data_IF_465009985944
#
_entry.id   IF_465009985944
#
_cell.length_a   1.000
_cell.length_b   1.000
_cell.length_c   1.000
_cell.angle_alpha   90.00
_cell.angle_beta   90.00
_cell.angle_gamma   90.00
#
_symmetry.space_group_name_H-M   'P 1'
#
loop_
_entity.id
_entity.type
_entity.pdbx_description
1 polymer ?
#
# COMPACT_ATOMS: atom_id res chain seq x y z
N UNK A 1 -73.18 -16.96 24.89
CA UNK A 1 -72.75 -16.35 23.36
C UNK A 1 -71.62 -15.16 23.48
N UNK A 2 -70.65 -14.94 22.75
CA UNK A 2 -70.07 -16.01 21.56
C UNK A 2 -68.94 -14.97 20.80
N UNK A 3 -67.87 -15.53 21.02
CA UNK A 3 -66.74 -15.88 20.10
C UNK A 3 -65.62 -14.74 20.15
N UNK A 4 -64.28 -15.74 20.37
CA UNK A 4 -63.30 -15.14 20.49
C UNK A 4 -62.50 -14.40 19.34
N UNK A 5 -61.64 -13.35 19.26
CA UNK A 5 -61.04 -12.84 18.39
C UNK A 5 -59.47 -12.84 18.41
N UNK A 6 -58.99 -14.12 18.73
CA UNK A 6 -57.52 -14.04 17.53
C UNK A 6 -57.29 -12.90 17.36
N UNK A 7 -55.97 -12.45 18.13
CA UNK A 7 -55.06 -11.78 17.40
C UNK A 7 -53.68 -12.33 17.79
N UNK A 8 -53.41 -12.91 16.20
CA UNK A 8 -51.97 -13.61 15.87
C UNK A 8 -50.57 -12.42 15.94
N UNK A 9 -50.05 -11.96 16.67
CA UNK A 9 -48.77 -11.17 16.29
C UNK A 9 -48.08 -12.44 16.59
N UNK A 10 -47.39 -12.79 15.27
CA UNK A 10 -46.07 -13.80 15.00
C UNK A 10 -44.97 -13.98 15.68
N UNK A 11 -44.60 -14.90 16.38
CA UNK A 11 -43.21 -15.10 16.64
C UNK A 11 -42.33 -15.37 15.49
N UNK A 12 -41.60 -13.90 15.19
CA UNK A 12 -40.81 -14.08 14.31
C UNK A 12 -39.74 -14.13 14.87
N UNK A 13 -39.22 -14.99 16.02
CA UNK A 13 -37.60 -15.46 15.76
C UNK A 13 -37.50 -16.07 14.27
N UNK A 14 -36.93 -15.03 13.75
CA UNK A 14 -36.32 -15.01 12.58
C UNK A 14 -35.09 -14.12 12.93
N UNK A 15 -33.56 -15.44 13.14
CA UNK A 15 -32.33 -15.06 13.53
C UNK A 15 -32.06 -13.84 11.90
N UNK A 16 -31.97 -12.99 12.66
CA UNK A 16 -31.22 -11.90 12.51
C UNK A 16 -29.69 -12.30 12.46
N UNK A 17 -29.59 -13.31 11.95
CA UNK A 17 -27.68 -13.53 10.77
C UNK A 17 -27.50 -11.76 10.61
N UNK A 18 -26.89 -11.34 11.70
CA UNK A 18 -26.36 -10.03 11.68
C UNK A 18 -24.75 -10.58 10.67
N UNK A 19 -25.06 -10.57 9.30
CA UNK A 19 -23.52 -10.82 8.69
C UNK A 19 -22.78 -9.59 9.62
N UNK A 20 -22.17 -10.34 10.59
CA UNK A 20 -20.62 -9.69 10.94
C UNK A 20 -20.16 -9.11 9.77
N UNK A 21 -19.70 -7.34 9.15
CA UNK A 21 -19.38 -7.09 8.27
C UNK A 21 -17.57 -7.12 8.71
N UNK A 22 -16.66 -7.73 7.94
CA UNK A 22 -15.62 -7.69 8.55
C UNK A 22 -14.80 -6.88 8.76
N UNK A 23 -15.49 -6.05 10.26
CA UNK A 23 -14.16 -5.09 10.60
C UNK A 23 -12.78 -5.67 10.79
N UNK A 24 -12.14 -6.10 10.05
CA UNK A 24 -10.92 -7.19 10.01
C UNK A 24 -10.34 -7.09 9.01
N UNK A 25 -9.33 -6.12 8.06
CA UNK A 25 -7.69 -6.54 7.62
C UNK A 25 -6.76 -5.49 7.57
N UNK A 26 -7.07 -4.41 8.48
CA UNK A 26 -6.29 -4.07 9.13
C UNK A 26 -5.09 -3.85 10.05
N UNK A 27 -5.80 -4.94 11.14
CA UNK A 27 -4.33 -5.58 12.36
C UNK A 27 -3.96 -7.07 11.69
N UNK A 28 -4.40 -7.57 10.94
CA UNK A 28 -3.63 -8.48 10.47
C UNK A 28 -2.73 -8.56 9.36
N UNK A 29 -2.51 -7.12 8.73
CA UNK A 29 -1.64 -7.00 8.03
C UNK A 29 -0.35 -6.66 8.26
N UNK A 30 -0.68 -5.76 9.95
CA UNK A 30 0.23 -5.56 10.32
C UNK A 30 1.20 -6.24 10.81
N UNK A 31 0.19 -7.29 11.27
CA UNK A 31 0.73 -8.38 12.31
C UNK A 31 1.87 -9.23 11.03
N UNK A 32 1.18 -10.00 10.38
CA UNK A 32 1.98 -10.42 9.10
C UNK A 32 3.16 -9.80 8.10
N UNK A 33 3.16 -8.15 8.62
CA UNK A 33 4.68 -7.50 8.26
C UNK A 33 5.27 -8.12 8.64
N UNK A 34 5.32 -7.50 10.34
CA UNK A 34 5.98 -8.13 11.80
C UNK A 34 6.75 -9.25 12.10
N UNK A 35 5.47 -10.31 11.64
CA UNK A 35 6.14 -11.89 11.30
C UNK A 35 7.15 -11.96 10.52
N UNK A 36 6.45 -11.76 9.21
CA UNK A 36 7.58 -11.83 8.14
C UNK A 36 9.19 -11.12 8.39
N UNK A 37 8.69 -10.16 8.71
CA UNK A 37 9.96 -9.26 8.87
C UNK A 37 10.87 -10.06 10.29
N UNK A 38 10.29 -10.92 11.15
CA UNK A 38 11.32 -11.09 12.32
C UNK A 38 12.08 -12.51 11.85
N UNK A 39 11.15 -13.30 10.73
CA UNK A 39 11.40 -14.50 10.22
C UNK A 39 12.63 -14.17 9.22
N UNK A 40 13.49 -12.83 9.04
CA UNK A 40 14.42 -12.82 7.91
C UNK A 40 15.86 -13.21 8.91
N UNK A 41 16.93 -13.45 8.14
CA UNK A 41 17.97 -13.50 8.90
C UNK A 41 18.18 -11.67 8.76
N UNK A 42 19.83 -11.59 9.32
CA UNK A 42 20.65 -10.30 9.43
C UNK A 42 20.80 -9.65 8.16
N UNK A 43 21.76 -10.84 7.43
CA UNK A 43 21.64 -10.29 6.15
C UNK A 43 20.65 -9.66 5.24
N UNK A 44 18.82 -10.44 5.31
CA UNK A 44 18.17 -10.15 4.83
C UNK A 44 17.64 -8.79 5.38
N UNK A 45 17.49 -8.59 6.73
CA UNK A 45 17.30 -7.08 6.72
C UNK A 45 18.08 -6.14 6.59
N UNK A 46 19.24 -6.69 6.56
CA UNK A 46 20.40 -5.61 5.66
C UNK A 46 20.25 -5.07 4.29
N UNK A 47 19.81 -6.09 3.43
CA UNK A 47 19.22 -5.37 2.16
C UNK A 47 17.98 -5.16 2.14
N UNK A 48 16.75 -4.83 3.38
CA UNK A 48 15.43 -4.06 3.54
C UNK A 48 16.39 -2.73 3.80
N UNK A 49 17.44 -2.46 4.61
CA UNK A 49 17.73 -1.11 5.33
C UNK A 49 18.16 -0.38 4.05
N UNK A 50 19.30 -1.01 3.39
CA UNK A 50 19.95 -0.47 1.83
C UNK A 50 18.94 -0.17 1.02
N UNK A 51 17.53 -0.68 0.92
CA UNK A 51 16.70 -1.01 0.22
C UNK A 51 16.15 0.62 0.53
N UNK A 52 16.23 0.93 1.75
CA UNK A 52 15.48 2.21 2.76
C UNK A 52 16.21 3.15 1.76
N UNK A 53 17.44 2.91 2.49
CA UNK A 53 18.89 3.87 2.16
C UNK A 53 18.37 4.62 0.32
N UNK A 54 18.77 3.48 -0.14
CA UNK A 54 19.12 4.04 -1.80
C UNK A 54 17.62 4.97 -2.34
N UNK A 55 16.41 4.34 -1.53
CA UNK A 55 15.14 5.13 -1.74
C UNK A 55 15.64 6.85 -1.36
N UNK A 56 15.78 6.94 0.10
CA UNK A 56 16.07 7.84 0.77
C UNK A 56 17.13 8.78 -0.38
N UNK A 57 18.61 8.25 -0.57
CA UNK A 57 19.37 8.89 -1.23
C UNK A 57 18.53 9.95 -2.80
N UNK A 58 17.60 8.65 -3.66
CA UNK A 58 17.25 8.95 -4.74
C UNK A 58 16.36 10.01 -4.87
N UNK A 59 15.45 10.20 -3.66
CA UNK A 59 14.52 11.52 -3.46
C UNK A 59 15.54 12.35 -2.92
N UNK A 60 16.66 12.86 -2.33
CA UNK A 60 17.66 14.03 -2.37
C UNK A 60 17.74 14.31 -3.40
N UNK A 61 18.64 13.25 -4.46
CA UNK A 61 19.10 13.68 -5.61
C UNK A 61 18.20 14.27 -6.74
N UNK A 62 16.92 13.54 -6.57
CA UNK A 62 15.71 13.77 -7.51
C UNK A 62 15.63 15.27 -6.84
N UNK A 63 15.27 15.36 -5.63
CA UNK A 63 14.49 17.09 -5.32
C UNK A 63 15.99 18.15 -5.38
N UNK A 64 17.05 17.39 -5.01
CA UNK A 64 18.29 18.67 -5.62
C UNK A 64 18.20 18.98 -7.17
N UNK A 65 17.61 18.19 -8.01
CA UNK A 65 17.20 18.33 -9.60
C UNK A 65 16.30 19.25 -10.08
N UNK A 66 15.70 19.48 -8.91
CA UNK A 66 14.15 20.61 -8.93
C UNK A 66 14.29 22.15 -9.31
N UNK A 67 13.53 22.46 -10.31
CA UNK A 67 14.17 23.43 -10.76
C UNK A 67 13.24 24.87 -9.84
N UNK A 68 13.29 25.92 -10.22
CA UNK A 68 12.32 26.82 -9.16
C UNK A 68 10.82 26.96 -9.30
N UNK A 69 10.50 26.53 -10.33
CA UNK A 69 9.14 26.13 -10.58
C UNK A 69 8.44 24.51 -10.24
N UNK A 70 9.19 23.96 -10.06
CA UNK A 70 9.02 22.26 -9.56
C UNK A 70 9.14 22.36 -8.14
N UNK A 71 10.14 23.72 -7.16
CA UNK A 71 9.91 23.72 -5.68
C UNK A 71 8.63 24.33 -5.88
N UNK A 72 8.29 25.49 -6.12
CA UNK A 72 7.12 26.09 -5.80
C UNK A 72 5.66 25.16 -5.97
N UNK A 73 5.85 24.62 -6.84
CA UNK A 73 4.61 22.89 -6.68
C UNK A 73 4.93 22.25 -4.95
N UNK A 74 6.11 22.00 -4.96
CA UNK A 74 6.45 20.94 -3.64
C UNK A 74 6.46 21.93 -2.21
N UNK A 75 6.03 23.40 -2.26
CA UNK A 75 5.79 24.29 -1.05
C UNK A 75 4.28 24.93 -1.00
N UNK A 76 3.72 24.43 -2.57
CA UNK A 76 2.06 24.88 -2.01
C UNK A 76 1.25 24.43 -1.40
N UNK A 77 0.86 24.81 -0.51
CA UNK A 77 -0.15 24.43 0.75
C UNK A 77 -1.52 24.19 0.23
N UNK A 78 -1.91 24.50 -0.70
CA UNK A 78 -3.13 24.03 -1.71
C UNK A 78 -3.49 23.11 -2.10
N UNK A 79 -1.99 22.52 -2.91
CA UNK A 79 -2.05 21.18 -3.50
C UNK A 79 -1.89 20.34 -2.49
N UNK A 80 -3.38 19.01 -2.39
CA UNK A 80 -2.42 17.62 -1.59
C UNK A 80 -1.87 16.90 -2.16
N UNK A 81 -0.93 16.06 -1.55
CA UNK A 81 -0.07 14.98 -1.76
C UNK A 81 -0.42 14.23 -3.09
N UNK A 82 -1.22 14.08 -3.40
CA UNK A 82 -1.81 13.49 -4.56
C UNK A 82 -1.62 15.00 -5.62
N UNK A 83 -2.14 15.97 -5.80
CA UNK A 83 -1.90 17.36 -6.57
C UNK A 83 -0.74 17.37 -6.91
N UNK A 84 0.07 17.58 -5.90
CA UNK A 84 1.64 17.85 -5.89
C UNK A 84 2.37 17.02 -7.10
N UNK A 85 2.31 15.57 -6.57
CA UNK A 85 2.86 14.38 -7.80
C UNK A 85 2.19 14.94 -8.73
N UNK A 86 1.39 14.90 -8.99
CA UNK A 86 0.50 15.36 -10.69
C UNK A 86 1.14 16.23 -11.61
N UNK A 87 0.64 17.45 -10.74
CA UNK A 87 1.65 18.71 -11.03
C UNK A 87 3.15 18.70 -11.31
N UNK A 88 4.06 17.91 -10.38
CA UNK A 88 5.41 17.40 -10.62
C UNK A 88 5.86 16.64 -11.44
N UNK A 89 4.57 15.51 -12.02
CA UNK A 89 4.78 14.88 -13.20
C UNK A 89 5.03 15.47 -14.70
N UNK A 90 4.26 16.63 -14.91
CA UNK A 90 3.96 17.43 -15.97
C UNK A 90 5.19 18.09 -16.04
N UNK A 91 6.03 18.49 -15.36
CA UNK A 91 6.81 19.46 -15.18
C UNK A 91 8.58 19.19 -15.42
N UNK A 92 8.93 17.37 -15.66
CA UNK A 92 9.95 16.88 -15.36
C UNK A 92 10.55 17.10 -16.62
N UNK A 93 11.85 17.61 -16.50
CA UNK A 93 12.60 17.51 -17.54
C UNK A 93 12.70 15.72 -18.35
N UNK A 94 13.57 15.82 -19.05
CA UNK A 94 14.14 14.24 -19.91
C UNK A 94 15.55 13.85 -18.85
N UNK A 95 16.05 14.69 -18.49
CA UNK A 95 17.08 14.20 -17.22
C UNK A 95 16.30 13.45 -15.93
N UNK A 96 15.41 14.10 -15.51
CA UNK A 96 14.57 13.48 -13.82
C UNK A 96 13.69 12.82 -14.73
N UNK A 97 13.40 12.12 -16.16
CA UNK A 97 12.35 10.94 -16.21
C UNK A 97 13.03 10.30 -16.38
N UNK A 98 14.35 10.25 -16.58
CA UNK A 98 15.78 9.33 -17.09
C UNK A 98 15.90 8.66 -15.53
N UNK A 99 16.62 9.90 -14.34
CA UNK A 99 16.61 9.52 -13.54
C UNK A 99 15.25 8.79 -12.58
N UNK A 100 14.40 8.99 -13.00
CA UNK A 100 13.30 8.21 -12.34
C UNK A 100 12.84 6.73 -13.08
N UNK A 101 13.25 6.60 -14.19
CA UNK A 101 13.39 5.13 -15.05
C UNK A 101 14.68 4.29 -14.40
N UNK A 102 15.52 4.82 -14.06
CA UNK A 102 16.66 4.19 -13.81
C UNK A 102 16.68 3.77 -12.23
N UNK A 103 15.85 4.92 -11.54
CA UNK A 103 15.88 4.35 -10.32
C UNK A 103 14.32 3.00 -10.21
N UNK A 104 13.81 3.38 -11.39
CA UNK A 104 12.90 2.38 -11.02
C UNK A 104 13.33 0.67 -11.21
N UNK A 105 14.47 0.89 -12.30
CA UNK A 105 15.09 -0.59 -12.82
C UNK A 105 15.46 -0.69 -12.03
N UNK A 106 16.75 -0.05 -10.91
CA UNK A 106 17.46 -0.74 -9.61
C UNK A 106 16.72 -1.14 -8.58
N UNK A 107 15.52 -0.38 -8.38
CA UNK A 107 14.81 -1.07 -7.12
C UNK A 107 13.78 -2.70 -7.82
N UNK A 108 13.67 -2.60 -9.17
CA UNK A 108 13.55 -3.49 -9.65
C UNK A 108 14.03 -4.78 -9.22
N UNK A 109 15.34 -4.61 -9.71
CA UNK A 109 16.91 -5.57 -9.75
C UNK A 109 17.03 -5.83 -8.31
N UNK A 110 17.16 -4.94 -7.45
CA UNK A 110 17.55 -4.97 -6.22
C UNK A 110 16.02 -5.58 -5.14
N UNK A 111 14.63 -5.69 -5.41
CA UNK A 111 13.85 -6.36 -5.09
C UNK A 111 13.94 -7.87 -5.94
N UNK A 112 14.43 -7.94 -6.77
CA UNK A 112 14.26 -9.86 -7.67
C UNK A 112 15.96 -10.28 -7.04
N UNK A 113 16.76 -9.59 -6.98
CA UNK A 113 18.32 -9.88 -5.74
C UNK A 113 17.85 -10.61 -4.62
N UNK A 114 16.50 -9.59 -3.51
CA UNK A 114 15.94 -9.76 -2.24
C UNK A 114 15.05 -11.49 -2.40
N UNK A 115 14.79 -11.37 -3.42
CA UNK A 115 13.27 -12.60 -3.40
C UNK A 115 14.28 -13.68 -3.56
N UNK A 116 15.63 -14.00 -4.54
CA UNK A 116 16.42 -14.57 -4.60
C UNK A 116 16.76 -15.01 -3.36
N UNK A 117 17.00 -14.49 -2.05
CA UNK A 117 17.68 -14.84 -1.07
C UNK A 117 16.51 -15.06 -0.06
N UNK A 118 15.33 -15.32 -0.58
CA UNK A 118 14.12 -15.72 0.65
C UNK A 118 14.03 -17.71 0.64
N UNK A 119 13.68 -17.75 1.69
CA UNK A 119 12.75 -19.15 1.23
C UNK A 119 11.69 -18.98 0.99
N UNK A 120 11.31 -20.41 0.58
CA UNK A 120 9.83 -20.89 -0.03
C UNK A 120 8.94 -20.57 0.65
N UNK A 121 9.32 -20.42 2.13
CA UNK A 121 7.89 -20.05 3.07
C UNK A 121 7.89 -18.50 3.15
N UNK A 122 9.25 -18.02 3.15
CA UNK A 122 9.58 -16.47 3.35
C UNK A 122 8.92 -15.70 2.10
N UNK A 123 8.85 -16.10 0.97
CA UNK A 123 8.77 -15.52 -0.59
C UNK A 123 7.13 -16.06 -0.70
N UNK A 124 6.54 -17.05 0.37
CA UNK A 124 5.10 -16.90 0.16
C UNK A 124 4.68 -15.41 0.85
N UNK A 125 5.03 -15.65 1.93
CA UNK A 125 4.22 -14.09 3.26
C UNK A 125 4.97 -12.85 2.33
N UNK A 126 5.74 -13.21 1.88
CA UNK A 126 6.54 -11.81 0.78
C UNK A 126 5.38 -11.21 -0.05
N UNK A 127 5.08 -12.49 -0.75
CA UNK A 127 4.06 -12.41 -1.87
C UNK A 127 2.76 -11.86 -1.36
N UNK A 128 2.45 -12.43 -0.40
CA UNK A 128 0.94 -12.27 0.70
C UNK A 128 0.79 -10.69 0.74
N UNK A 129 1.80 -10.26 1.54
CA UNK A 129 2.14 -8.77 2.10
C UNK A 129 1.72 -7.88 0.44
N UNK A 130 2.46 -8.23 -0.42
CA UNK A 130 2.43 -7.49 -1.55
C UNK A 130 1.28 -7.94 -2.51
N UNK A 131 0.64 -8.70 -2.28
CA UNK A 131 -0.79 -8.59 -3.11
C UNK A 131 -1.71 -8.16 -2.37
N UNK A 132 -1.88 -7.97 -1.02
CA UNK A 132 -3.01 -7.54 -0.30
C UNK A 132 -2.30 -5.38 -0.59
N UNK A 133 -1.41 -5.31 -1.02
CA UNK A 133 -1.28 -3.76 -2.38
C UNK A 133 -2.01 -3.44 -3.08
N UNK A 134 -2.66 -4.82 -3.68
CA UNK A 134 -2.81 -4.41 -5.11
C UNK A 134 -4.78 -4.79 -4.89
N UNK A 135 -5.30 -5.24 -3.97
CA UNK A 135 -6.45 -5.14 -3.95
C UNK A 135 -7.40 -3.92 -3.43
N UNK A 136 -6.55 -3.15 -2.33
CA UNK A 136 -6.89 -1.95 -2.23
C UNK A 136 -6.49 -0.75 -3.00
N UNK A 137 -5.86 -1.22 -4.02
CA UNK A 137 -5.67 -0.12 -5.41
C UNK A 137 -6.83 -0.28 -6.15
N UNK A 138 -7.54 -1.91 -6.42
CA UNK A 138 -8.72 -1.96 -7.32
C UNK A 138 -10.08 -1.55 -6.66
N UNK A 139 -10.12 -1.18 -5.18
CA UNK A 139 -11.52 -0.64 -4.69
C UNK A 139 -11.14 0.33 -4.65
N UNK A 140 -10.29 1.40 -4.46
CA UNK A 140 -10.04 3.20 -4.55
C UNK A 140 -10.84 3.32 -6.04
N UNK A 141 -10.19 2.49 -6.86
CA UNK A 141 -10.17 3.17 -8.24
C UNK A 141 -11.70 3.05 -8.88
N UNK A 142 -12.52 1.91 -7.80
CA UNK A 142 -13.91 1.97 -8.35
C UNK A 142 -14.68 3.28 -7.61
N UNK A 143 -14.15 3.76 -6.95
CA UNK A 143 -14.92 4.78 -6.21
C UNK A 143 -14.50 6.32 -6.13
N UNK A 144 -13.31 6.49 -7.37
CA UNK A 144 -13.34 7.67 -8.11
C UNK A 144 -13.84 7.61 -9.21
#
# INVERSE_FOLDING_TARGET
>A
MKNSIICIIILFIGAMEISAQPEGDHMDRKALRKEFYESLSESQKDDLENKKKLRKEQRKTMHASFTKEQLAIVDDEDLSRKGKRKALKLTLSEAQKEMRKNHKIRMKDERDKFKATLSEAQLEQYEQIRKGKRSKRKHKKRKD
#
